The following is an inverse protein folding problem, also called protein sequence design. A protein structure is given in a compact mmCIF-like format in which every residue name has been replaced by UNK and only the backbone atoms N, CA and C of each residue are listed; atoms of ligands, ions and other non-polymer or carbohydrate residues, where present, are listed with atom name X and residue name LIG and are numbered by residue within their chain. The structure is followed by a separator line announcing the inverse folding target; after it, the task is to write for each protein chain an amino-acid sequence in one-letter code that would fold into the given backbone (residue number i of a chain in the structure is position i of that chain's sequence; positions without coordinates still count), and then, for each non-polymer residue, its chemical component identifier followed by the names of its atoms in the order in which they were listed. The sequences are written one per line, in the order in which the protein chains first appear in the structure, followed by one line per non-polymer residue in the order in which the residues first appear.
data_IF_791974489256
#
_entry.id   IF_791974489256
#
_cell.length_a   1.000
_cell.length_b   1.000
_cell.length_c   1.000
_cell.angle_alpha   90.00
_cell.angle_beta   90.00
_cell.angle_gamma   90.00
#
_symmetry.space_group_name_H-M   'P 1'
#
loop_
_entity.id
_entity.type
_entity.pdbx_description
1 polymer ?
#
# COMPACT_ATOMS: atom_id res chain seq x y z
N UNK A 1 -68.97 -19.25 -14.78
CA UNK A 1 -69.86 -17.56 -14.06
C UNK A 1 -68.39 -17.19 -14.94
N UNK A 2 -68.97 -16.36 -16.30
CA UNK A 2 -69.78 -14.90 -16.63
C UNK A 2 -69.95 -13.94 -15.55
N UNK A 3 -69.54 -12.71 -15.59
CA UNK A 3 -70.22 -11.66 -16.68
C UNK A 3 -69.43 -11.02 -17.13
N UNK A 4 -69.74 -10.96 -19.21
CA UNK A 4 -69.20 -9.41 -19.48
C UNK A 4 -69.40 -7.56 -19.28
N UNK A 5 -69.03 -6.88 -19.00
CA UNK A 5 -69.60 -5.62 -19.44
C UNK A 5 -68.71 -4.84 -20.25
N UNK A 6 -68.65 -4.07 -21.06
CA UNK A 6 -68.40 -3.40 -22.28
C UNK A 6 -68.85 -2.21 -22.52
N UNK A 7 -68.18 -0.87 -22.75
CA UNK A 7 -68.71 0.55 -23.39
C UNK A 7 -67.31 1.01 -23.01
N UNK A 8 -66.61 2.20 -24.65
CA UNK A 8 -67.00 2.78 -25.35
C UNK A 8 -67.60 4.13 -25.05
N UNK A 9 -67.50 4.86 -24.81
CA UNK A 9 -66.91 5.51 -26.05
C UNK A 9 -66.94 7.33 -25.53
N UNK A 10 -66.32 8.35 -26.43
CA UNK A 10 -65.80 8.40 -28.30
C UNK A 10 -65.02 9.91 -27.96
N UNK A 11 -63.67 10.03 -28.98
CA UNK A 11 -63.30 11.50 -29.32
C UNK A 11 -62.35 12.04 -28.60
N UNK A 12 -61.45 13.13 -29.04
CA UNK A 12 -61.01 13.37 -29.90
C UNK A 12 -59.99 14.55 -30.34
N UNK A 13 -58.96 14.50 -30.60
CA UNK A 13 -58.28 15.30 -31.35
C UNK A 13 -56.78 15.01 -32.19
N UNK A 14 -56.92 15.52 -33.08
CA UNK A 14 -55.41 15.84 -33.86
C UNK A 14 -54.70 17.43 -34.17
N UNK A 15 -53.55 16.98 -34.14
CA UNK A 15 -53.04 18.41 -33.99
C UNK A 15 -51.41 17.37 -34.69
N UNK A 16 -50.87 18.62 -35.63
CA UNK A 16 -49.87 18.54 -36.59
C UNK A 16 -48.25 18.49 -35.93
N UNK A 17 -47.65 17.73 -36.70
CA UNK A 17 -46.14 17.82 -36.50
C UNK A 17 -45.17 18.79 -36.24
N UNK A 18 -44.30 18.67 -35.21
CA UNK A 18 -43.07 19.26 -35.36
C UNK A 18 -42.15 18.30 -34.97
N UNK A 19 -41.36 18.19 -36.19
CA UNK A 19 -40.20 17.20 -36.34
C UNK A 19 -38.89 18.28 -36.41
N UNK A 20 -38.54 17.90 -35.34
CA UNK A 20 -37.17 18.74 -34.77
C UNK A 20 -35.68 17.74 -34.30
N UNK A 21 -34.61 17.62 -35.32
CA UNK A 21 -33.80 16.70 -34.60
C UNK A 21 -32.74 17.48 -33.46
N UNK A 22 -31.68 16.40 -33.21
CA UNK A 22 -30.51 16.88 -32.41
C UNK A 22 -30.95 17.58 -30.78
N UNK A 23 -30.26 15.95 -30.04
CA UNK A 23 -30.70 16.39 -28.55
C UNK A 23 -30.25 14.66 -27.85
N UNK A 24 -29.46 13.77 -28.19
CA UNK A 24 -29.32 12.66 -27.58
C UNK A 24 -28.78 13.50 -26.57
N UNK A 25 -29.12 13.71 -25.57
CA UNK A 25 -28.08 14.18 -24.26
C UNK A 25 -26.83 12.69 -24.06
N UNK A 26 -26.01 12.89 -24.29
CA UNK A 26 -25.00 11.59 -23.89
C UNK A 26 -24.71 12.19 -22.27
N UNK A 27 -25.02 10.97 -21.43
CA UNK A 27 -24.33 11.10 -20.16
C UNK A 27 -23.35 11.66 -20.29
N UNK A 28 -23.16 12.81 -19.58
CA UNK A 28 -21.87 14.07 -19.21
C UNK A 28 -20.67 12.62 -18.69
N UNK A 29 -19.54 12.28 -19.35
CA UNK A 29 -18.45 11.43 -19.79
C UNK A 29 -17.77 11.91 -17.51
N UNK A 30 -18.41 11.52 -16.80
CA UNK A 30 -18.13 12.32 -15.78
C UNK A 30 -16.53 11.24 -15.23
N UNK A 31 -15.64 11.70 -16.07
CA UNK A 31 -14.41 11.20 -15.84
C UNK A 31 -14.07 10.17 -14.37
N UNK A 32 -14.21 9.19 -14.09
CA UNK A 32 -13.96 8.41 -13.76
C UNK A 32 -12.25 8.55 -13.89
N UNK A 33 -11.94 8.87 -12.51
CA UNK A 33 -10.64 9.32 -12.49
C UNK A 33 -9.39 8.62 -12.48
N UNK A 34 -9.13 7.84 -12.99
CA UNK A 34 -9.02 6.34 -13.08
C UNK A 34 -8.31 6.17 -12.31
N UNK A 35 -8.65 5.24 -11.42
CA UNK A 35 -8.02 4.93 -10.04
C UNK A 35 -6.35 4.24 -10.72
N UNK A 36 -5.42 4.77 -10.13
CA UNK A 36 -4.14 4.51 -10.28
C UNK A 36 -3.84 2.82 -10.07
N UNK A 37 -3.77 2.14 -11.45
CA UNK A 37 -3.48 1.03 -11.05
C UNK A 37 -2.57 0.21 -10.21
N UNK A 38 -2.94 -0.50 -9.57
CA UNK A 38 -1.96 -1.07 -8.16
C UNK A 38 -0.69 -1.88 -8.80
N UNK A 39 0.83 -1.08 -8.63
CA UNK A 39 1.87 -1.90 -8.91
C UNK A 39 2.27 -3.09 -8.19
N UNK A 40 2.58 -4.25 -9.45
CA UNK A 40 2.75 -5.54 -8.66
C UNK A 40 3.24 -5.66 -7.35
N UNK A 41 2.76 -6.78 -6.66
CA UNK A 41 3.10 -6.73 -5.51
C UNK A 41 4.54 -8.19 -5.58
N UNK A 42 5.26 -8.40 -4.96
CA UNK A 42 6.56 -9.11 -4.34
C UNK A 42 7.82 -8.90 -5.91
N UNK A 43 7.30 -7.56 -6.51
CA UNK A 43 8.23 -7.62 -7.75
C UNK A 43 9.24 -7.01 -7.41
N UNK A 44 10.55 -7.54 -7.68
CA UNK A 44 11.84 -6.44 -7.79
C UNK A 44 11.78 -5.70 -9.71
N UNK A 45 12.25 -4.67 -9.22
CA UNK A 45 12.31 -3.98 -10.69
C UNK A 45 13.91 -4.77 -10.90
N UNK A 46 14.96 -4.48 -9.52
CA UNK A 46 16.19 -5.12 -10.18
C UNK A 46 17.13 -3.37 -9.85
N UNK A 47 18.55 -3.53 -10.40
CA UNK A 47 19.25 -1.40 -10.20
C UNK A 47 19.20 -1.78 -8.69
N UNK A 48 19.49 -0.34 -8.15
CA UNK A 48 20.20 0.25 -6.76
C UNK A 48 19.38 -0.97 -5.82
N UNK A 49 19.80 -1.44 -4.63
CA UNK A 49 19.62 -1.89 -3.64
C UNK A 49 19.22 -3.30 -4.10
N UNK A 50 19.40 -3.99 -4.79
CA UNK A 50 18.92 -4.88 -5.84
C UNK A 50 18.79 -6.25 -4.79
N UNK A 51 19.65 -6.70 -3.88
CA UNK A 51 20.04 -7.66 -3.33
C UNK A 51 19.02 -7.91 -1.99
N UNK A 52 18.70 -6.63 -1.23
CA UNK A 52 17.85 -6.19 -0.09
C UNK A 52 16.23 -6.58 -1.10
N UNK A 53 15.87 -5.90 -2.47
CA UNK A 53 15.24 -6.38 -2.80
C UNK A 53 14.24 -7.66 -3.46
N UNK A 54 15.51 -8.29 -4.06
CA UNK A 54 14.87 -9.96 -4.15
C UNK A 54 15.40 -10.69 -2.33
N UNK A 55 15.73 -9.98 -1.54
CA UNK A 55 15.64 -10.64 -0.51
C UNK A 55 13.70 -10.41 0.49
N UNK A 56 13.15 -9.23 0.10
CA UNK A 56 11.88 -9.03 0.37
C UNK A 56 10.61 -9.86 -0.62
N UNK A 57 11.20 -9.36 -1.71
CA UNK A 57 10.56 -10.75 -3.03
C UNK A 57 10.38 -12.45 -2.23
N UNK A 58 12.00 -12.80 -2.13
CA UNK A 58 11.71 -14.04 -1.70
C UNK A 58 10.88 -14.24 -0.31
N UNK A 59 10.90 -13.44 0.50
CA UNK A 59 9.61 -13.09 1.66
C UNK A 59 8.48 -13.28 1.53
N UNK A 60 7.62 -12.51 0.62
CA UNK A 60 6.62 -12.31 -0.03
C UNK A 60 5.97 -13.54 -1.19
N UNK A 61 7.12 -14.38 -1.20
CA UNK A 61 6.49 -15.37 -2.25
C UNK A 61 5.88 -16.87 -1.40
N UNK A 62 4.59 -16.90 -1.89
CA UNK A 62 3.90 -18.02 -0.99
C UNK A 62 2.87 -17.17 -0.44
N UNK A 63 2.15 -15.53 -0.78
CA UNK A 63 1.39 -15.20 -0.88
C UNK A 63 0.89 -14.39 0.95
N UNK A 64 2.33 -14.18 1.35
CA UNK A 64 1.98 -13.35 2.39
C UNK A 64 2.62 -11.47 1.94
N UNK A 65 1.98 -11.36 1.35
CA UNK A 65 2.38 -10.38 1.10
C UNK A 65 2.06 -8.08 1.84
N UNK A 66 1.95 -8.70 2.66
CA UNK A 66 0.67 -7.43 3.87
C UNK A 66 1.58 -7.14 4.85
N UNK A 67 3.21 -8.04 4.83
CA UNK A 67 4.01 -7.47 5.92
C UNK A 67 3.92 -8.08 7.07
N UNK A 68 3.05 -8.80 7.25
CA UNK A 68 2.60 -9.41 8.52
C UNK A 68 3.55 -10.58 8.99
N UNK A 69 3.17 -11.43 10.25
CA UNK A 69 3.98 -12.47 10.83
C UNK A 69 4.32 -13.50 10.01
N UNK A 70 3.96 -13.52 8.82
CA UNK A 70 4.25 -14.90 8.16
C UNK A 70 5.31 -14.08 7.36
N UNK A 71 5.29 -13.38 6.48
CA UNK A 71 6.12 -12.81 5.42
C UNK A 71 7.44 -12.34 6.55
N UNK A 72 7.53 -11.46 7.17
CA UNK A 72 8.22 -11.35 8.38
C UNK A 72 9.08 -12.77 9.08
N UNK A 73 8.53 -13.99 9.82
CA UNK A 73 8.81 -15.15 9.18
C UNK A 73 9.61 -15.22 8.44
N UNK A 74 9.22 -15.37 6.88
CA UNK A 74 9.89 -15.60 5.56
C UNK A 74 10.97 -14.79 5.70
N UNK A 75 11.00 -13.62 5.69
CA UNK A 75 12.25 -12.53 5.67
C UNK A 75 13.43 -13.12 6.68
N UNK A 76 13.12 -13.52 7.89
CA UNK A 76 13.43 -14.02 9.23
C UNK A 76 14.52 -15.40 8.48
N UNK A 77 13.89 -15.84 7.92
CA UNK A 77 14.63 -17.36 7.49
C UNK A 77 15.38 -17.17 6.55
N UNK A 78 15.27 -16.22 5.21
CA UNK A 78 16.07 -16.06 4.39
C UNK A 78 17.36 -15.46 5.28
N UNK A 79 17.20 -14.39 5.87
CA UNK A 79 18.60 -13.41 6.09
C UNK A 79 19.30 -14.78 7.35
N UNK A 80 18.45 -15.46 8.12
CA UNK A 80 19.18 -16.32 8.76
C UNK A 80 20.30 -17.40 7.93
N UNK A 81 20.26 -17.46 6.75
CA UNK A 81 21.43 -18.18 5.94
C UNK A 81 22.44 -16.87 5.38
N UNK A 82 22.65 -16.02 5.53
CA UNK A 82 23.43 -15.09 5.32
C UNK A 82 24.44 -14.79 6.72
N UNK A 83 25.66 -14.25 6.38
CA UNK A 83 26.69 -13.63 7.64
C UNK A 83 26.18 -12.60 8.03
N UNK A 84 26.63 -11.99 9.65
CA UNK A 84 25.65 -10.96 10.34
C UNK A 84 26.30 -9.67 9.52
N UNK A 85 27.35 -9.28 8.85
CA UNK A 85 27.40 -8.36 8.00
C UNK A 85 26.62 -8.05 6.56
N UNK A 86 26.28 -9.30 6.13
CA UNK A 86 24.77 -8.98 5.33
C UNK A 86 23.80 -8.98 5.59
N UNK A 87 23.69 -9.50 6.59
CA UNK A 87 22.51 -8.61 7.77
C UNK A 87 22.53 -7.79 8.11
N UNK A 88 23.26 -6.90 8.85
CA UNK A 88 23.50 -5.94 9.09
C UNK A 88 23.15 -4.79 7.78
N UNK A 89 23.97 -5.02 6.72
CA UNK A 89 23.82 -4.04 5.08
C UNK A 89 22.46 -4.24 4.84
N UNK A 90 21.45 -5.57 5.18
CA UNK A 90 19.88 -5.52 4.78
C UNK A 90 19.55 -4.38 5.69
N UNK A 91 19.37 -4.60 7.10
CA UNK A 91 18.97 -3.61 7.84
C UNK A 91 19.32 -2.09 7.83
N UNK A 92 20.34 -1.56 7.44
CA UNK A 92 21.28 -0.33 7.16
C UNK A 92 20.43 -0.18 6.00
N UNK A 93 19.70 -0.51 5.01
CA UNK A 93 19.38 -0.96 3.46
C UNK A 93 17.84 -0.46 3.88
N UNK A 94 17.19 -0.91 4.52
CA UNK A 94 15.68 -0.97 5.13
C UNK A 94 15.34 0.10 5.76
N UNK A 95 16.16 0.73 6.91
CA UNK A 95 16.21 2.34 7.55
C UNK A 95 16.50 3.05 6.51
N UNK A 96 17.03 2.79 5.31
CA UNK A 96 17.59 3.91 4.20
C UNK A 96 16.45 4.45 3.40
N UNK A 97 16.01 2.85 2.82
CA UNK A 97 14.45 3.01 2.30
C UNK A 97 13.29 3.76 3.01
N UNK A 98 13.18 3.01 4.19
CA UNK A 98 12.16 3.44 4.80
C UNK A 98 12.08 4.99 5.58
N UNK A 99 13.40 5.80 5.51
CA UNK A 99 13.32 7.24 5.52
C UNK A 99 13.25 7.79 4.61
N UNK A 100 12.98 7.36 3.24
CA UNK A 100 13.24 7.84 1.86
C UNK A 100 11.51 8.07 1.83
N UNK A 101 10.27 7.27 1.81
CA UNK A 101 9.01 7.15 2.50
C UNK A 101 8.61 8.40 3.38
N UNK A 102 9.38 8.87 4.20
CA UNK A 102 9.41 9.90 5.29
C UNK A 102 9.21 11.13 4.91
N UNK A 103 8.25 11.73 4.39
CA UNK A 103 7.80 12.67 3.75
C UNK A 103 6.24 13.16 4.60
N UNK A 104 5.79 14.60 4.35
CA UNK A 104 4.77 15.05 4.48
C UNK A 104 3.49 14.76 4.09
N UNK A 105 3.66 14.22 2.80
CA UNK A 105 2.95 13.66 1.69
C UNK A 105 2.36 12.57 2.01
N UNK A 106 3.08 11.41 2.17
CA UNK A 106 3.45 9.90 2.58
C UNK A 106 2.11 10.24 3.55
N UNK A 107 3.26 10.70 4.95
CA UNK A 107 2.57 10.94 6.19
C UNK A 107 0.72 11.03 5.94
N UNK A 108 0.66 12.43 5.90
CA UNK A 108 -0.96 12.69 5.63
C UNK A 108 -1.90 11.47 4.66
N UNK A 109 -1.24 11.11 3.91
CA UNK A 109 -1.98 10.16 2.97
C UNK A 109 -2.21 8.78 3.70
N UNK A 110 -1.02 8.43 4.40
CA UNK A 110 -1.77 7.21 5.48
C UNK A 110 -2.25 7.57 6.54
N UNK A 111 -1.85 8.81 7.09
CA UNK A 111 -3.06 9.50 8.14
C UNK A 111 -4.87 9.11 7.72
N UNK A 112 -4.90 9.83 6.61
CA UNK A 112 -6.25 9.48 6.04
C UNK A 112 -6.61 8.49 5.85
N UNK A 113 -5.99 7.57 5.70
CA UNK A 113 -6.42 6.39 5.23
C UNK A 113 -6.52 5.39 6.52
N UNK A 114 -5.95 5.55 7.27
CA UNK A 114 -5.66 4.36 8.67
C UNK A 114 -6.86 4.86 9.79
N UNK A 115 -5.89 6.27 10.34
CA UNK A 115 -6.26 6.91 11.43
C UNK A 115 -7.16 8.83 11.45
N UNK A 116 -8.24 8.35 10.74
CA UNK A 116 -8.27 9.97 10.22
C UNK A 116 -8.64 10.59 10.90
N UNK A 117 -8.05 12.28 11.64
CA UNK A 117 -8.24 13.00 12.78
C UNK A 117 -7.06 12.57 14.04
N UNK A 118 -6.58 11.67 14.16
CA UNK A 118 -6.01 10.75 15.15
C UNK A 118 -4.19 11.53 15.02
N UNK A 119 -4.03 11.00 13.62
CA UNK A 119 -2.44 10.81 12.81
C UNK A 119 -1.69 9.48 13.62
N UNK A 120 -0.85 9.54 12.93
CA UNK A 120 -0.58 7.99 13.16
C UNK A 120 1.36 7.79 14.18
N UNK A 121 1.08 9.47 14.30
CA UNK A 121 2.65 9.61 14.99
C UNK A 121 3.89 8.59 14.38
N UNK A 122 5.41 9.21 15.10
CA UNK A 122 6.51 8.30 13.91
C UNK A 122 6.77 6.72 14.19
N UNK A 123 5.70 5.87 15.38
CA UNK A 123 5.69 4.53 15.26
C UNK A 123 4.76 4.16 14.68
N UNK A 124 3.46 4.16 14.62
CA UNK A 124 2.44 3.99 13.93
C UNK A 124 2.98 3.76 12.12
N UNK A 125 3.76 5.28 11.93
CA UNK A 125 3.95 5.66 10.67
C UNK A 125 5.03 5.32 10.31
N UNK A 126 6.14 4.31 11.11
CA UNK A 126 7.32 3.15 10.72
C UNK A 126 6.60 2.05 10.72
N UNK A 127 6.05 1.65 11.10
CA UNK A 127 5.65 0.56 10.77
C UNK A 127 4.59 0.38 9.17
N UNK A 128 4.02 1.43 9.35
CA UNK A 128 3.26 1.53 7.75
C UNK A 128 4.45 1.53 6.78
N UNK A 129 5.58 2.34 6.86
CA UNK A 129 6.36 2.12 5.86
C UNK A 129 7.23 1.39 5.32
N UNK A 130 7.40 0.20 6.76
CA UNK A 130 7.77 -1.28 6.75
C UNK A 130 7.01 -1.73 5.82
N UNK A 131 5.43 -1.79 6.03
CA UNK A 131 4.34 -2.54 5.53
C UNK A 131 4.35 -2.01 3.93
N UNK A 132 4.73 -1.10 3.32
CA UNK A 132 4.68 -0.52 2.37
C UNK A 132 5.94 -1.41 1.63
N UNK A 133 7.15 -1.25 1.95
CA UNK A 133 8.40 -2.07 1.52
C UNK A 133 8.22 -3.53 1.87
N UNK A 134 7.03 -4.26 2.71
CA UNK A 134 7.08 -5.42 2.12
C UNK A 134 6.17 -6.05 1.00
N UNK A 135 5.54 -4.74 0.44
CA UNK A 135 4.80 -5.00 -1.06
C UNK A 135 5.60 -5.41 -2.17
N UNK A 136 6.95 -5.03 -1.82
CA UNK A 136 7.92 -5.06 -2.80
C UNK A 136 8.65 -3.83 -3.83
N UNK A 137 9.51 -3.86 -4.13
CA UNK A 137 10.17 -3.35 -4.71
C UNK A 137 9.21 -1.70 -5.64
N UNK A 138 8.46 -2.48 -6.77
CA UNK A 138 7.26 -1.48 -7.59
C UNK A 138 6.22 -1.07 -6.57
N UNK A 139 6.29 -1.68 -5.63
CA UNK A 139 5.06 -0.97 -5.16
C UNK A 139 5.52 0.27 -3.76
N UNK A 140 6.90 0.11 -3.43
CA UNK A 140 7.36 1.17 -2.93
C UNK A 140 7.84 2.12 -3.97
N UNK A 141 8.50 1.76 -4.99
CA UNK A 141 8.96 3.44 -6.06
C UNK A 141 7.16 3.67 -6.90
N UNK A 142 6.16 2.94 -6.72
CA UNK A 142 5.08 3.31 -6.92
C UNK A 142 4.42 4.77 -5.94
N UNK A 143 4.37 4.41 -4.40
CA UNK A 143 4.30 4.99 -3.46
C UNK A 143 5.12 6.35 -3.60
N UNK A 144 6.22 5.88 -3.98
CA UNK A 144 7.31 7.39 -3.74
C UNK A 144 6.93 8.30 -4.99
N UNK A 145 6.37 7.66 -5.86
CA UNK A 145 5.98 8.61 -7.19
C UNK A 145 4.41 9.03 -7.07
N UNK A 146 3.91 8.52 -6.60
CA UNK A 146 2.57 9.21 -6.40
C UNK A 146 2.12 8.62 -4.90
N UNK A 147 1.94 9.12 -3.76
CA UNK A 147 1.68 8.81 -2.52
C UNK A 147 0.09 8.33 -2.36
N UNK A 148 -0.40 9.01 -3.28
CA UNK A 148 -2.12 8.57 -3.67
C UNK A 148 -2.57 6.96 -4.30
N UNK A 149 -1.50 6.61 -4.54
CA UNK A 149 -1.64 5.09 -4.98
C UNK A 149 -1.57 3.97 -3.17
N UNK A 150 -1.56 4.82 -2.37
CA UNK A 150 -1.43 4.17 -1.10
C UNK A 150 -3.10 3.30 -0.77
N UNK A 151 -4.12 4.46 -1.72
CA UNK A 151 -5.51 4.61 -1.47
C UNK A 151 -5.63 2.86 -2.00
N UNK A 152 -4.86 2.21 -3.12
CA UNK A 152 -5.38 1.00 -3.68
C UNK A 152 -4.55 -0.19 -3.27
N UNK A 153 -4.14 0.10 -1.85
CA UNK A 153 -3.03 -0.98 -1.27
C UNK A 153 -4.63 -1.98 -0.69
N UNK A 154 -3.96 -3.52 -0.73
CA UNK A 154 -5.22 -4.12 -0.23
C UNK A 154 -4.87 -3.93 1.46
N UNK A 155 -6.42 -4.37 2.01
CA UNK A 155 -5.91 -3.65 3.84
C UNK A 155 -5.85 -2.81 4.29
N UNK A 156 -5.75 -1.85 3.51
CA UNK A 156 -4.56 -0.32 3.72
C UNK A 156 -5.37 0.43 5.59
N UNK A 157 -6.21 -0.20 5.74
CA UNK A 157 -7.12 0.31 7.19
C UNK A 157 -5.74 -0.52 7.97
N UNK A 158 -5.31 -1.44 7.84
CA UNK A 158 -4.50 -2.68 9.01
C UNK A 158 -3.27 -2.38 8.70
N UNK A 159 -2.63 -1.71 7.44
CA UNK A 159 -1.37 -1.21 7.07
C UNK A 159 -0.54 -0.60 8.73
N UNK A 160 -1.59 0.21 9.26
CA UNK A 160 -0.42 0.87 9.97
C UNK A 160 -0.13 0.12 11.41
N UNK A 161 -0.35 -1.31 11.63
CA UNK A 161 0.51 -1.60 12.31
C UNK A 161 0.76 -3.13 11.93
N UNK A 162 0.54 -3.63 10.83
CA UNK A 162 0.86 -4.43 10.42
C UNK A 162 2.48 -4.82 9.85
N UNK A 163 3.59 -4.00 9.60
CA UNK A 163 4.30 -4.10 8.98
C UNK A 163 5.68 -3.57 10.70
N UNK A 164 5.32 -3.66 11.57
CA UNK A 164 6.17 -3.93 12.66
C UNK A 164 7.09 -4.97 12.64
N UNK A 165 6.41 -6.25 12.42
CA UNK A 165 7.36 -7.56 12.75
C UNK A 165 8.13 -8.08 11.76
N UNK A 166 8.11 -7.10 10.34
CA UNK A 166 8.71 -7.20 9.40
C UNK A 166 10.17 -6.07 9.17
N UNK A 167 9.47 -4.78 10.21
CA UNK A 167 10.67 -4.30 10.44
C UNK A 167 11.67 -4.19 11.25
N UNK A 168 11.18 -5.10 11.96
CA UNK A 168 12.15 -5.58 13.07
C UNK A 168 12.84 -7.10 12.35
N UNK A 169 12.94 -7.74 11.60
CA UNK A 169 13.26 -8.82 11.24
C UNK A 169 14.45 -9.19 11.03
N UNK A 170 15.20 -7.85 10.33
CA UNK A 170 16.44 -7.96 10.09
C UNK A 170 17.27 -7.68 11.51
N UNK A 171 16.74 -6.61 12.16
CA UNK A 171 17.87 -6.73 13.81
C UNK A 171 17.55 -7.87 14.68
N UNK A 172 16.31 -8.57 14.63
CA UNK A 172 16.54 -9.86 15.43
C UNK A 172 17.19 -10.55 15.19
N UNK A 173 17.73 -10.97 13.82
CA UNK A 173 18.22 -12.13 13.34
C UNK A 173 19.49 -11.64 13.45
N UNK A 174 20.28 -10.52 12.81
CA UNK A 174 21.97 -9.82 13.68
C UNK A 174 21.88 -9.85 14.93
N UNK A 175 21.06 -9.67 15.90
CA UNK A 175 21.46 -9.89 17.19
C UNK A 175 21.01 -10.98 17.33
N UNK A 176 20.44 -12.08 17.66
CA UNK A 176 20.58 -13.55 17.50
C UNK A 176 21.83 -13.74 17.27
N UNK A 177 22.39 -13.86 15.78
CA UNK A 177 23.52 -13.78 15.15
C UNK A 177 24.79 -13.60 15.83
N UNK A 178 24.63 -12.06 16.77
CA UNK A 178 26.13 -11.50 17.35
C UNK A 178 26.09 -11.40 18.75
N UNK A 179 24.49 -12.37 19.42
CA UNK A 179 24.91 -12.10 21.01
C UNK A 179 24.73 -10.45 21.80
N UNK A 180 24.95 -9.55 20.19
CA UNK A 180 24.54 -8.18 21.34
C UNK A 180 23.17 -7.56 21.62
N UNK A 181 22.74 -6.70 22.23
CA UNK A 181 21.72 -6.10 22.37
C UNK A 181 21.45 -4.86 21.43
N UNK A 182 20.73 -4.55 21.25
CA UNK A 182 20.05 -3.38 20.37
C UNK A 182 20.97 -2.05 20.48
N UNK A 183 20.97 -1.65 21.86
CA UNK A 183 21.51 -0.70 22.13
C UNK A 183 23.44 -0.75 21.89
N UNK A 184 23.78 -2.07 21.54
CA UNK A 184 25.45 -2.16 21.68
C UNK A 184 25.52 -2.76 19.78
N UNK A 185 24.63 -2.54 19.19
CA UNK A 185 24.40 -3.05 17.43
C UNK A 185 25.33 -2.45 16.47
N UNK A 186 25.20 -0.80 16.84
CA UNK A 186 25.95 -0.06 16.24
C UNK A 186 25.26 -0.13 15.29
N UNK A 187 23.47 -0.29 14.84
CA UNK A 187 23.02 -0.15 13.59
C UNK A 187 22.38 0.56 13.73
N UNK A 188 21.73 1.63 12.75
CA UNK A 188 20.41 2.59 12.81
C UNK A 188 19.22 2.22 13.42
N UNK A 189 18.45 2.96 13.95
CA UNK A 189 17.17 3.05 14.69
C UNK A 189 16.25 3.05 13.45
N UNK A 190 14.94 2.24 12.60
CA UNK A 190 13.73 2.31 12.02
C UNK A 190 13.22 4.07 12.33
N UNK A 191 12.64 4.26 13.25
CA UNK A 191 12.36 5.01 14.03
C UNK A 191 12.98 6.22 13.58
N UNK A 192 12.25 7.40 13.03
CA UNK A 192 12.90 8.79 13.09
C UNK A 192 12.88 9.41 14.26
N UNK A 193 13.90 10.22 14.56
CA UNK A 193 14.19 11.39 15.63
C UNK A 193 13.78 12.78 15.42
N UNK A 194 12.70 13.06 14.13
CA UNK A 194 12.56 14.55 13.55
C UNK A 194 11.33 14.08 12.72
N UNK A 195 10.41 15.32 12.33
CA UNK A 195 9.43 15.28 11.97
C UNK A 195 9.38 15.26 10.45
N UNK A 196 8.45 14.71 9.30
CA UNK A 196 8.74 13.99 8.55
C UNK A 196 9.05 15.74 7.53
N UNK A 197 10.22 14.46 6.07
CA UNK A 197 10.41 15.85 5.40
C UNK A 197 8.83 16.82 4.76
N UNK A 198 9.21 17.98 4.52
CA UNK A 198 8.46 18.77 3.18
C UNK A 198 9.02 18.29 2.29
#
# INVERSE_FOLDING_TARGET
MNTRIRAAALLGSLVLLAASACGTVQPEGGTERGKAALPPYCATTGGKDADFWRLVERSCSGGATDGDRRQAHALKRALAGLDAGDVADFHRTLVRVSRTLYTRDVAQQADALCLPGLGLGDDLFTDFRSWVIAHGQAAYDGVLAAPSLLAAFPDIERGCGLGEPFGEAALDVYLHKTGRSAARSGLPVLEPSRPPRA
#
